data_IF_920114950121
#
_entry.id   IF_920114950121
#
_cell.length_a   1.000
_cell.length_b   1.000
_cell.length_c   1.000
_cell.angle_alpha   90.00
_cell.angle_beta   90.00
_cell.angle_gamma   90.00
#
_symmetry.space_group_name_H-M   'P 1'
#
loop_
_entity.id
_entity.type
_entity.pdbx_description
1 polymer ?
#
# COMPACT_ATOMS: atom_id res chain seq x y z
N UNK A 1 -15.98 15.68 5.58
CA UNK A 1 -16.53 14.98 4.48
C UNK A 1 -17.54 13.86 5.51
N UNK A 2 -18.20 13.59 5.39
CA UNK A 2 -19.62 12.92 6.01
C UNK A 2 -19.47 11.47 6.11
N UNK A 3 -19.75 11.07 7.24
CA UNK A 3 -19.97 9.55 7.84
C UNK A 3 -21.03 9.26 6.94
N UNK A 4 -21.16 8.00 6.45
CA UNK A 4 -21.99 7.00 5.82
C UNK A 4 -22.17 5.51 6.63
N UNK A 5 -23.30 5.53 7.55
CA UNK A 5 -23.21 4.54 8.38
C UNK A 5 -23.76 2.83 7.22
N UNK A 6 -22.84 2.02 7.79
CA UNK A 6 -23.00 0.48 7.07
C UNK A 6 -23.41 -0.23 7.97
N UNK A 7 -23.78 -1.26 8.06
CA UNK A 7 -24.08 -2.81 8.76
C UNK A 7 -23.36 -3.84 8.15
N UNK A 8 -22.26 -4.07 8.95
CA UNK A 8 -21.03 -5.64 8.93
C UNK A 8 -21.69 -6.49 10.29
N UNK A 9 -21.07 -7.78 9.71
CA UNK A 9 -21.38 -8.63 10.52
C UNK A 9 -20.02 -9.06 10.84
N UNK A 10 -19.78 -9.40 11.95
CA UNK A 10 -18.17 -9.92 12.71
C UNK A 10 -19.06 -11.33 13.18
N UNK A 11 -17.69 -12.51 13.25
CA UNK A 11 -17.94 -13.44 14.08
C UNK A 11 -17.68 -13.32 15.46
N UNK A 12 -18.09 -13.82 16.37
CA UNK A 12 -18.33 -13.55 17.94
C UNK A 12 -16.83 -13.50 18.37
N UNK A 13 -16.30 -13.85 17.63
CA UNK A 13 -14.81 -14.06 17.88
C UNK A 13 -13.69 -12.81 18.05
N UNK A 14 -14.24 -12.10 16.53
CA UNK A 14 -14.10 -11.20 16.20
C UNK A 14 -14.76 -9.68 17.14
N UNK A 15 -15.88 -10.29 17.47
CA UNK A 15 -16.70 -8.73 18.40
C UNK A 15 -15.74 -8.86 19.54
N UNK A 16 -15.51 -10.27 20.06
CA UNK A 16 -14.67 -10.27 21.71
C UNK A 16 -13.68 -9.53 21.31
N UNK A 17 -12.74 -9.39 20.49
CA UNK A 17 -11.27 -8.71 20.34
C UNK A 17 -11.14 -7.35 19.57
N UNK A 18 -12.49 -7.27 18.79
CA UNK A 18 -12.87 -5.63 18.66
C UNK A 18 -13.15 -4.90 20.06
N UNK A 19 -14.03 -5.59 21.02
CA UNK A 19 -14.27 -5.24 22.31
C UNK A 19 -12.88 -4.80 23.25
N UNK A 20 -12.20 -6.01 23.26
CA UNK A 20 -11.10 -5.77 24.24
C UNK A 20 -10.08 -4.83 23.58
N UNK A 21 -9.60 -4.34 22.27
CA UNK A 21 -9.03 -2.80 22.35
C UNK A 21 -9.86 -1.66 22.28
N UNK A 22 -11.04 -1.83 22.78
CA UNK A 22 -11.83 -0.69 23.19
C UNK A 22 -11.61 -0.43 24.75
N UNK A 23 -11.71 -1.76 25.14
CA UNK A 23 -11.59 -1.59 26.88
C UNK A 23 -10.01 -0.94 27.29
N UNK A 24 -9.30 -1.69 26.45
CA UNK A 24 -7.91 -1.25 26.60
C UNK A 24 -7.37 0.22 25.84
N UNK A 25 -8.61 1.05 25.49
CA UNK A 25 -8.63 2.10 24.82
C UNK A 25 -7.67 2.61 24.04
N UNK A 26 -7.34 1.78 22.88
CA UNK A 26 -6.96 1.99 21.37
C UNK A 26 -7.95 2.41 20.61
N UNK A 27 -9.32 1.90 20.93
CA UNK A 27 -10.50 2.63 19.73
C UNK A 27 -11.66 3.11 20.52
N UNK A 28 -12.05 3.75 20.29
CA UNK A 28 -13.47 4.78 21.01
C UNK A 28 -15.01 3.72 20.88
N UNK A 29 -14.71 3.07 19.31
CA UNK A 29 -16.02 2.72 18.96
C UNK A 29 -15.91 1.22 18.13
N UNK A 30 -15.79 0.25 17.51
CA UNK A 30 -16.07 -0.92 15.98
C UNK A 30 -15.97 0.25 14.76
N UNK A 31 -16.37 1.20 14.85
CA UNK A 31 -16.58 1.62 13.19
C UNK A 31 -14.77 2.89 12.89
N UNK A 32 -14.17 2.95 14.33
CA UNK A 32 -13.07 3.63 14.17
C UNK A 32 -11.89 2.52 13.97
N UNK A 33 -12.15 1.53 14.89
CA UNK A 33 -11.05 0.13 14.41
C UNK A 33 -11.16 0.04 12.71
N UNK A 34 -12.57 -0.42 12.13
CA UNK A 34 -13.22 -0.43 10.96
C UNK A 34 -12.27 0.38 9.92
N UNK A 35 -12.31 1.73 9.75
CA UNK A 35 -11.65 2.58 9.36
C UNK A 35 -10.29 2.69 8.94
N UNK A 36 -9.98 2.42 10.52
CA UNK A 36 -8.28 2.43 10.35
C UNK A 36 -7.66 0.90 9.79
N UNK A 37 -8.60 0.04 9.98
CA UNK A 37 -8.18 -1.63 9.03
C UNK A 37 -8.06 -0.62 7.63
N UNK A 38 -9.11 -0.23 7.61
CA UNK A 38 -9.83 0.19 5.42
C UNK A 38 -8.17 0.88 5.22
N UNK A 39 -7.95 2.07 6.03
CA UNK A 39 -6.90 3.07 5.69
C UNK A 39 -5.48 2.09 5.51
N UNK A 40 -5.49 1.13 6.53
CA UNK A 40 -3.68 0.40 5.97
C UNK A 40 -4.19 -0.99 4.97
N UNK A 41 -5.18 -1.51 4.89
CA UNK A 41 -5.48 -1.90 3.39
C UNK A 41 -5.35 -0.93 2.68
N UNK A 42 -6.29 -0.17 2.12
CA UNK A 42 -5.31 0.91 1.53
C UNK A 42 -4.33 1.16 0.97
N UNK A 43 -3.45 1.66 1.85
CA UNK A 43 -1.87 1.86 1.75
C UNK A 43 -1.28 0.79 1.48
N UNK A 44 -1.61 -0.59 1.75
CA UNK A 44 -0.54 -1.89 1.59
C UNK A 44 -1.45 -2.15 -0.23
N UNK A 45 -2.53 -1.78 -0.60
CA UNK A 45 -2.74 -2.21 -1.62
C UNK A 45 -2.18 -1.24 -2.74
N UNK A 46 -2.19 0.16 -2.85
CA UNK A 46 -1.84 1.05 -3.53
C UNK A 46 0.11 0.86 -3.53
N UNK A 47 0.63 0.04 -2.18
CA UNK A 47 2.23 -0.19 -2.46
C UNK A 47 2.41 -1.56 -3.49
N UNK A 48 1.22 -2.17 -3.62
CA UNK A 48 1.17 -3.81 -4.21
C UNK A 48 0.64 -3.31 -5.67
N UNK A 49 0.16 -2.35 -6.07
CA UNK A 49 -0.71 -2.19 -6.71
C UNK A 49 0.50 -0.99 -7.79
N UNK A 50 1.04 -0.09 -7.53
CA UNK A 50 2.03 0.39 -7.89
C UNK A 50 3.33 -0.47 -8.30
N UNK A 51 3.81 -0.95 -7.49
CA UNK A 51 4.58 -2.26 -7.58
C UNK A 51 4.26 -3.29 -8.59
N UNK A 52 2.98 -4.13 -8.89
CA UNK A 52 2.93 -4.54 -9.98
C UNK A 52 2.85 -4.15 -11.13
N UNK A 53 2.51 -2.99 -11.53
CA UNK A 53 2.09 -1.94 -12.82
C UNK A 53 3.77 -1.87 -13.14
N UNK A 54 4.31 -1.29 -12.04
CA UNK A 54 6.44 -0.98 -12.41
C UNK A 54 6.67 -2.57 -12.81
N UNK A 55 6.47 -3.70 -12.63
CA UNK A 55 6.65 -5.07 -12.88
C UNK A 55 6.35 -5.04 -14.30
N UNK A 56 5.05 -4.80 -14.81
CA UNK A 56 4.12 -5.15 -15.71
C UNK A 56 5.16 -4.32 -16.55
N UNK A 57 4.98 -3.07 -16.55
CA UNK A 57 5.88 -2.51 -17.62
C UNK A 57 7.30 -2.68 -17.70
N UNK A 58 8.03 -2.93 -17.17
CA UNK A 58 9.58 -3.94 -17.16
C UNK A 58 9.15 -5.15 -17.98
N UNK A 59 8.29 -5.70 -17.86
CA UNK A 59 8.05 -6.99 -18.06
C UNK A 59 7.84 -7.06 -20.34
N UNK A 60 7.06 -5.46 -20.02
CA UNK A 60 6.51 -5.44 -21.17
C UNK A 60 7.52 -4.38 -22.35
N UNK A 61 8.56 -4.05 -21.76
CA UNK A 61 9.10 -3.25 -22.34
C UNK A 61 10.62 -4.50 -22.89
N UNK A 62 10.39 -5.32 -22.51
CA UNK A 62 11.29 -6.10 -23.25
C UNK A 62 12.63 -6.62 -22.32
N UNK A 63 13.45 -7.24 -23.07
CA UNK A 63 14.90 -7.68 -22.01
C UNK A 63 15.32 -6.56 -22.71
N UNK A 64 16.90 -5.75 -22.23
CA UNK A 64 17.74 -5.32 -22.84
C UNK A 64 18.89 -6.04 -22.43
N UNK A 65 19.65 -5.30 -23.87
CA UNK A 65 20.83 -6.14 -24.07
C UNK A 65 22.01 -5.14 -23.27
N UNK A 66 21.81 -4.39 -22.17
CA UNK A 66 22.50 -3.66 -22.04
C UNK A 66 23.18 -3.89 -20.67
N UNK A 67 24.34 -3.88 -20.55
CA UNK A 67 25.38 -4.08 -19.63
C UNK A 67 25.61 -3.61 -18.48
N UNK A 68 25.82 -3.85 -17.15
CA UNK A 68 25.97 -3.01 -16.26
C UNK A 68 27.00 -1.82 -16.29
N UNK A 69 27.56 -1.98 -16.86
CA UNK A 69 28.83 -0.65 -17.67
C UNK A 69 28.27 0.18 -18.42
N UNK A 70 27.44 -0.24 -19.37
CA UNK A 70 26.96 0.46 -20.16
C UNK A 70 25.68 1.11 -19.48
N UNK A 71 25.58 0.85 -18.33
CA UNK A 71 23.66 1.72 -17.60
C UNK A 71 24.76 2.78 -17.05
N UNK A 72 25.76 2.01 -16.30
CA UNK A 72 26.47 3.04 -15.13
C UNK A 72 26.82 4.09 -15.91
N UNK A 73 27.61 4.17 -17.04
CA UNK A 73 28.07 5.61 -17.90
C UNK A 73 26.96 5.94 -18.01
N UNK A 74 25.91 5.45 -18.61
CA UNK A 74 24.70 6.46 -19.26
C UNK A 74 23.99 7.16 -17.95
N UNK A 75 24.04 6.89 -17.02
CA UNK A 75 23.32 7.34 -15.80
C UNK A 75 24.42 8.79 -15.01
N UNK A 76 25.92 8.61 -15.15
CA UNK A 76 26.40 9.68 -15.38
C UNK A 76 26.53 10.90 -16.02
N UNK A 77 26.50 9.70 -17.49
CA UNK A 77 26.45 11.36 -18.52
C UNK A 77 25.05 12.02 -18.59
N UNK A 78 24.15 11.59 -17.75
CA UNK A 78 22.68 12.17 -17.84
C UNK A 78 22.55 12.85 -16.61
N UNK A 79 23.56 12.64 -15.41
CA UNK A 79 23.76 13.66 -13.95
C UNK A 79 24.31 14.49 -14.45
N UNK A 80 25.49 14.67 -15.68
CA UNK A 80 26.52 15.67 -15.67
C UNK A 80 25.90 16.72 -16.86
N UNK A 81 25.08 16.10 -17.85
CA UNK A 81 24.05 16.88 -18.73
C UNK A 81 22.25 17.68 -18.12
N UNK A 82 22.25 17.26 -17.09
CA UNK A 82 21.26 18.10 -16.04
C UNK A 82 22.19 19.79 -15.40
N UNK A 83 23.54 19.42 -15.08
CA UNK A 83 23.47 20.52 -14.65
C UNK A 83 24.23 21.48 -15.53
#
# INVERSE_FOLDING_TARGET
>A
MGIVRKSITFTEQQDAYVKSLIEQGFYTNDSEYVRDIIRKDQEQRKLRIDLNEALIEGMESGPSDATIDSIWKEAINEHNAGK
#
